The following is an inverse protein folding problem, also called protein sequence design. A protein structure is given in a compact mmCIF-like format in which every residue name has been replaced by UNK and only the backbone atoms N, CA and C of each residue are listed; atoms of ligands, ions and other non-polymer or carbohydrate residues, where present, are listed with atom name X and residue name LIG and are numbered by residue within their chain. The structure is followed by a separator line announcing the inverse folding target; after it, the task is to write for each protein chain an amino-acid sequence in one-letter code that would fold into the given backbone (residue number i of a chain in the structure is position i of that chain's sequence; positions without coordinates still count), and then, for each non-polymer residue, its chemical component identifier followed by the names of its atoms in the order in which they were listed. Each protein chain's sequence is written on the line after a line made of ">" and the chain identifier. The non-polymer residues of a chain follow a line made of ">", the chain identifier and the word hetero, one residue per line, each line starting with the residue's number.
data_IF_983350617455
#
_entry.id   IF_983350617455
#
_cell.length_a   1.000
_cell.length_b   1.000
_cell.length_c   1.000
_cell.angle_alpha   90.00
_cell.angle_beta   90.00
_cell.angle_gamma   90.00
#
_symmetry.space_group_name_H-M   'P 1'
#
loop_
_entity.id
_entity.type
_entity.pdbx_description
1 polymer ?
#
# COMPACT_ATOMS: atom_id res chain seq x y z
N UNK A 1 -24.86 -3.80 -55.68
CA UNK A 1 -24.70 -4.98 -55.29
C UNK A 1 -24.63 -4.26 -53.46
N UNK A 2 -23.98 -3.07 -53.28
CA UNK A 2 -23.29 -2.77 -51.83
C UNK A 2 -24.26 -2.19 -50.97
N UNK A 3 -25.49 -1.89 -51.00
CA UNK A 3 -26.78 -1.17 -50.24
C UNK A 3 -27.91 -2.26 -49.62
N UNK A 4 -27.48 -3.68 -50.22
CA UNK A 4 -28.19 -5.18 -49.41
C UNK A 4 -27.07 -5.53 -48.76
N UNK A 5 -25.79 -5.36 -48.18
CA UNK A 5 -25.05 -6.09 -47.48
C UNK A 5 -25.20 -5.90 -45.97
N UNK A 6 -25.48 -4.30 -45.65
CA UNK A 6 -25.42 -3.89 -44.36
C UNK A 6 -26.57 -4.28 -43.54
N UNK A 7 -27.75 -4.61 -44.31
CA UNK A 7 -28.66 -4.62 -42.99
C UNK A 7 -28.67 -6.51 -42.87
N UNK A 8 -28.49 -7.01 -43.52
CA UNK A 8 -27.93 -8.60 -43.38
C UNK A 8 -26.76 -8.96 -42.56
N UNK A 9 -26.28 -7.89 -42.13
CA UNK A 9 -24.75 -7.93 -41.13
C UNK A 9 -25.05 -8.13 -39.86
N UNK A 10 -26.12 -7.04 -39.71
CA UNK A 10 -26.66 -6.65 -38.68
C UNK A 10 -27.88 -8.22 -37.77
N UNK A 11 -28.61 -8.48 -38.91
CA UNK A 11 -29.42 -9.27 -38.09
C UNK A 11 -28.60 -10.39 -37.64
N UNK A 12 -27.66 -11.04 -38.07
CA UNK A 12 -26.95 -12.75 -37.70
C UNK A 12 -26.76 -12.00 -36.38
N UNK A 13 -26.36 -10.69 -35.88
CA UNK A 13 -25.76 -10.56 -34.58
C UNK A 13 -26.44 -11.18 -33.62
N UNK A 14 -27.35 -11.11 -33.77
CA UNK A 14 -28.83 -11.64 -32.05
C UNK A 14 -28.83 -13.33 -32.09
N UNK A 15 -28.01 -13.98 -32.30
CA UNK A 15 -27.64 -15.33 -32.21
C UNK A 15 -26.47 -15.76 -31.38
N UNK A 16 -25.55 -14.56 -31.46
CA UNK A 16 -24.40 -15.48 -30.23
C UNK A 16 -25.14 -14.22 -28.45
N UNK A 17 -24.45 -15.49 -27.59
CA UNK A 17 -24.57 -14.57 -26.26
C UNK A 17 -23.58 -14.57 -25.66
N UNK A 18 -22.18 -14.20 -26.97
CA UNK A 18 -20.55 -14.46 -26.30
C UNK A 18 -20.23 -13.56 -27.23
N UNK A 19 -19.44 -12.14 -26.90
CA UNK A 19 -18.23 -11.44 -27.36
C UNK A 19 -17.37 -12.12 -28.09
N UNK A 20 -17.22 -13.24 -27.91
CA UNK A 20 -16.06 -13.54 -28.45
C UNK A 20 -16.13 -14.54 -29.32
N UNK A 21 -17.38 -15.07 -29.33
CA UNK A 21 -17.91 -15.93 -30.53
C UNK A 21 -18.44 -14.99 -32.04
N UNK A 22 -18.67 -13.69 -31.57
CA UNK A 22 -19.12 -12.70 -32.46
C UNK A 22 -17.68 -12.11 -33.50
N UNK A 23 -16.42 -11.68 -32.55
CA UNK A 23 -15.27 -11.36 -33.00
C UNK A 23 -14.51 -12.84 -33.64
N UNK A 24 -14.94 -13.47 -33.90
CA UNK A 24 -14.38 -14.82 -34.45
C UNK A 24 -15.13 -15.20 -35.26
N UNK A 25 -16.50 -14.37 -35.36
CA UNK A 25 -17.32 -15.02 -36.67
C UNK A 25 -16.92 -14.06 -37.77
N UNK A 26 -16.15 -12.55 -37.09
CA UNK A 26 -16.07 -11.57 -37.97
C UNK A 26 -14.81 -11.77 -38.74
N UNK A 27 -14.17 -12.69 -37.83
CA UNK A 27 -12.53 -12.61 -38.49
C UNK A 27 -12.66 -13.41 -39.56
N UNK A 28 -13.37 -14.86 -39.71
CA UNK A 28 -13.68 -15.56 -40.62
C UNK A 28 -14.43 -15.55 -41.68
N UNK A 29 -15.02 -14.60 -41.47
CA UNK A 29 -15.96 -13.59 -42.90
C UNK A 29 -15.13 -13.19 -43.56
N UNK A 30 -13.96 -12.46 -43.02
CA UNK A 30 -13.33 -11.35 -43.89
C UNK A 30 -11.84 -12.09 -44.51
N UNK A 31 -11.90 -13.51 -44.33
CA UNK A 31 -11.05 -14.09 -45.12
C UNK A 31 -11.17 -14.95 -46.15
N UNK A 32 -12.56 -14.82 -46.28
CA UNK A 32 -13.47 -15.55 -47.93
C UNK A 32 -13.82 -14.67 -48.72
N UNK A 33 -13.52 -13.29 -48.40
CA UNK A 33 -14.20 -12.40 -49.68
C UNK A 33 -12.45 -11.49 -50.15
N UNK A 34 -12.03 -11.86 -51.13
CA UNK A 34 -10.68 -11.90 -51.68
C UNK A 34 -9.95 -10.32 -51.50
N UNK A 35 -9.15 -10.14 -51.25
CA UNK A 35 -7.61 -9.54 -51.03
C UNK A 35 -7.34 -8.62 -51.98
N UNK A 36 -7.47 -7.42 -51.41
CA UNK A 36 -6.52 -6.07 -52.23
C UNK A 36 -6.75 -4.74 -51.94
N UNK A 37 -8.07 -4.44 -51.51
CA UNK A 37 -8.50 -2.86 -51.57
C UNK A 37 -9.46 -2.94 -49.73
N UNK A 38 -9.76 -4.18 -48.96
CA UNK A 38 -10.37 -4.34 -48.09
C UNK A 38 -9.39 -3.92 -46.51
N UNK A 39 -8.01 -4.12 -46.99
CA UNK A 39 -7.11 -4.23 -45.87
C UNK A 39 -7.26 -2.70 -45.00
N UNK A 40 -7.15 -1.87 -46.30
CA UNK A 40 -7.33 -0.36 -45.27
C UNK A 40 -8.53 -0.31 -44.47
N UNK A 41 -9.62 -0.51 -45.18
CA UNK A 41 -11.29 -0.22 -44.46
C UNK A 41 -11.46 -1.30 -43.11
N UNK A 42 -10.80 -2.64 -43.35
CA UNK A 42 -10.72 -3.50 -42.33
C UNK A 42 -9.75 -3.50 -40.77
N UNK A 43 -8.53 -2.77 -41.12
CA UNK A 43 -7.91 -2.45 -40.24
C UNK A 43 -8.75 -0.82 -39.21
N UNK A 44 -9.66 -0.18 -40.32
CA UNK A 44 -10.25 0.97 -39.80
C UNK A 44 -11.64 0.65 -38.72
N UNK A 45 -11.85 -0.39 -39.41
CA UNK A 45 -13.28 -1.04 -38.46
C UNK A 45 -12.52 -2.13 -37.22
N UNK A 46 -11.42 -2.70 -37.60
CA UNK A 46 -10.94 -3.34 -36.43
C UNK A 46 -10.55 -2.42 -35.33
N UNK A 47 -9.77 -1.42 -35.56
CA UNK A 47 -9.22 -0.49 -34.50
C UNK A 47 -11.21 0.45 -34.23
N UNK A 48 -12.11 0.70 -34.67
CA UNK A 48 -13.29 1.44 -33.63
C UNK A 48 -13.76 0.16 -33.45
N UNK A 49 -14.00 -0.67 -33.10
CA UNK A 49 -14.65 -2.02 -32.67
C UNK A 49 -13.94 -2.31 -31.41
N UNK A 50 -12.84 -2.70 -31.87
CA UNK A 50 -12.10 -2.76 -30.65
C UNK A 50 -12.20 -1.46 -29.63
N UNK A 51 -12.39 -0.30 -29.96
CA UNK A 51 -12.79 1.00 -29.41
C UNK A 51 -14.02 0.94 -28.54
N UNK A 52 -14.90 0.44 -29.66
CA UNK A 52 -15.90 0.65 -28.88
C UNK A 52 -16.24 -0.50 -28.03
N UNK A 53 -15.61 -1.44 -28.05
CA UNK A 53 -16.20 -2.91 -27.37
C UNK A 53 -15.04 -2.12 -25.79
N UNK A 54 -13.94 -1.67 -25.93
CA UNK A 54 -13.42 -1.28 -24.53
C UNK A 54 -14.34 -0.82 -23.65
N UNK A 55 -15.02 0.99 -23.97
CA UNK A 55 -15.49 1.59 -23.51
C UNK A 55 -17.12 1.12 -23.21
N UNK A 56 -17.80 -0.02 -24.27
CA UNK A 56 -18.59 -0.67 -24.03
C UNK A 56 -18.48 -1.77 -22.35
N UNK A 57 -17.30 -2.26 -22.11
CA UNK A 57 -16.61 -2.93 -21.27
C UNK A 57 -16.36 -2.34 -20.16
N UNK A 58 -16.04 -0.80 -20.62
CA UNK A 58 -16.03 0.18 -18.80
C UNK A 58 -17.61 0.72 -18.55
N UNK A 59 -18.47 0.81 -19.33
CA UNK A 59 -19.24 0.88 -19.01
C UNK A 59 -20.72 0.10 -18.58
N UNK A 60 -20.00 -1.73 -18.48
CA UNK A 60 -20.77 -2.46 -18.33
C UNK A 60 -19.75 -3.34 -16.92
N UNK A 61 -18.67 -2.78 -16.71
CA UNK A 61 -18.04 -3.13 -15.86
C UNK A 61 -19.03 -2.87 -14.24
N UNK A 62 -19.08 -3.89 -13.77
CA UNK A 62 -19.57 -3.72 -12.46
C UNK A 62 -19.06 -2.62 -11.35
N UNK A 63 -19.46 -1.64 -11.11
CA UNK A 63 -18.42 -0.98 -9.56
C UNK A 63 -17.96 -1.54 -8.59
N UNK A 64 -16.75 -2.30 -9.34
CA UNK A 64 -16.07 -2.99 -8.07
C UNK A 64 -15.86 -2.48 -6.59
N UNK A 65 -16.06 -2.37 -5.79
CA UNK A 65 -15.65 -1.60 -5.01
C UNK A 65 -14.28 -1.86 -4.35
N UNK A 66 -13.41 -0.94 -4.63
CA UNK A 66 -11.70 -0.39 -4.49
C UNK A 66 -11.68 -1.26 -3.10
N UNK A 67 -12.26 -2.30 -2.88
CA UNK A 67 -12.12 -2.93 -1.55
C UNK A 67 -10.49 -4.33 -1.26
N UNK A 68 -9.63 -4.02 -2.73
CA UNK A 68 -9.04 -5.40 -2.73
C UNK A 68 -7.52 -4.80 -3.21
N UNK A 69 -7.35 -4.03 -2.82
CA UNK A 69 -5.70 -3.45 -3.30
C UNK A 69 -4.72 -3.13 -1.62
N UNK A 70 -5.71 -3.40 -0.47
CA UNK A 70 -4.81 -3.08 0.66
C UNK A 70 -3.77 -4.31 1.47
N UNK A 71 -4.00 -5.38 0.46
CA UNK A 71 -2.83 -6.72 0.76
C UNK A 71 -2.01 -6.98 0.31
N UNK A 72 -1.59 -5.83 -0.91
CA UNK A 72 -0.01 -6.44 -1.09
C UNK A 72 0.50 -4.90 -0.65
N UNK A 73 1.58 -4.61 -0.49
CA UNK A 73 2.54 -3.58 0.34
C UNK A 73 3.50 -3.27 -1.09
N UNK A 74 3.00 -3.78 -2.48
CA UNK A 74 4.00 -3.21 -3.15
C UNK A 74 3.05 -2.39 -4.41
N UNK A 75 3.56 -1.24 -3.98
CA UNK A 75 2.41 -0.02 -4.84
C UNK A 75 3.73 0.96 -5.54
N UNK A 76 3.93 0.42 -6.95
CA UNK A 76 4.65 1.42 -8.33
C UNK A 76 4.46 2.59 -7.53
N UNK A 77 5.27 3.68 -7.27
CA UNK A 77 5.01 5.08 -7.28
C UNK A 77 4.20 5.51 -8.26
N UNK A 78 3.47 6.09 -7.98
CA UNK A 78 2.24 6.41 -8.52
C UNK A 78 2.27 8.16 -8.36
N UNK A 79 1.73 9.19 -9.88
CA UNK A 79 1.66 9.98 -9.77
C UNK A 79 0.07 10.78 -8.99
N UNK A 80 -0.18 11.09 -8.35
CA UNK A 80 -1.23 12.15 -7.78
C UNK A 80 -0.95 12.90 -6.79
N UNK A 81 -1.27 14.50 -7.23
CA UNK A 81 -1.67 15.39 -6.57
C UNK A 81 -2.40 15.68 -5.46
N UNK A 82 -3.28 14.71 -4.71
CA UNK A 82 -4.54 14.66 -3.75
C UNK A 82 -4.24 13.04 -3.34
N UNK A 83 -3.02 12.36 -3.40
CA UNK A 83 -3.08 11.25 -2.93
C UNK A 83 -3.38 11.63 -0.98
N UNK A 84 -4.23 10.19 -0.26
CA UNK A 84 -4.14 10.39 0.80
C UNK A 84 -2.70 10.01 1.75
N UNK A 85 -1.98 10.64 2.81
CA UNK A 85 -1.19 10.17 3.22
C UNK A 85 -0.93 8.66 3.83
N UNK A 86 0.20 8.04 3.71
CA UNK A 86 0.60 6.73 4.38
C UNK A 86 1.29 6.55 5.81
N UNK A 87 0.98 5.69 6.37
CA UNK A 87 1.41 5.68 7.38
C UNK A 87 1.94 4.17 7.48
N UNK A 88 3.05 4.47 7.90
CA UNK A 88 4.01 3.04 8.00
C UNK A 88 4.57 2.71 9.06
N UNK A 89 3.92 1.16 10.14
CA UNK A 89 4.60 0.85 10.74
C UNK A 89 5.54 -0.80 10.98
N UNK A 90 6.37 -0.78 11.56
CA UNK A 90 7.42 -1.61 11.67
C UNK A 90 8.78 -1.79 9.99
N UNK A 91 9.09 -2.34 9.75
CA UNK A 91 10.12 -2.50 8.43
C UNK A 91 9.15 -2.86 7.15
N UNK A 92 9.34 -2.41 6.10
CA UNK A 92 8.25 -2.84 4.91
C UNK A 92 8.72 -2.18 3.97
N UNK A 93 8.32 -2.63 2.12
CA UNK A 93 8.94 -2.06 1.13
C UNK A 93 7.37 -1.56 0.81
N UNK A 94 7.86 -0.26 0.25
CA UNK A 94 6.57 0.62 -0.17
C UNK A 94 7.36 1.38 -1.49
N UNK A 95 6.30 1.94 -2.32
CA UNK A 95 6.79 2.51 -3.09
C UNK A 95 6.41 4.09 -2.83
N UNK A 96 5.89 4.78 -3.33
CA UNK A 96 5.39 6.66 -3.00
C UNK A 96 4.47 7.12 -3.74
N UNK A 97 4.50 8.52 -3.55
CA UNK A 97 3.57 9.48 -4.44
C UNK A 97 4.68 10.36 -5.15
N UNK A 98 4.87 10.53 -6.39
CA UNK A 98 5.54 10.94 -7.32
C UNK A 98 4.51 12.91 -6.66
N UNK A 99 5.09 13.75 -6.32
CA UNK A 99 5.08 15.26 -5.61
C UNK A 99 5.35 16.09 -6.37
N UNK A 100 6.38 15.43 -7.03
CA UNK A 100 7.64 16.25 -8.36
C UNK A 100 8.28 16.24 -9.43
N UNK A 101 7.80 16.02 -10.76
CA UNK A 101 8.81 15.72 -11.43
C UNK A 101 8.65 16.60 -12.98
N UNK A 102 10.38 17.09 -12.96
CA UNK A 102 10.48 18.06 -13.99
C UNK A 102 12.05 17.64 -14.41
N UNK A 103 12.52 17.90 -15.63
CA UNK A 103 13.29 17.89 -16.45
C UNK A 103 14.14 19.05 -16.60
N UNK A 104 15.25 19.09 -16.37
CA UNK A 104 16.43 20.56 -16.75
C UNK A 104 17.77 19.89 -17.64
N UNK A 105 18.56 20.54 -18.46
CA UNK A 105 19.70 20.61 -19.05
C UNK A 105 19.29 20.49 -20.46
N UNK A 106 17.77 20.84 -21.42
CA UNK A 106 17.69 20.34 -22.50
C UNK A 106 17.57 18.51 -22.18
N UNK A 107 16.78 18.18 -21.00
CA UNK A 107 15.81 16.77 -20.77
C UNK A 107 17.29 15.95 -20.46
N UNK A 108 18.00 16.35 -19.75
CA UNK A 108 19.72 16.13 -19.63
C UNK A 108 19.43 15.01 -18.20
N UNK A 109 18.74 15.48 -17.11
CA UNK A 109 18.45 15.20 -15.71
C UNK A 109 17.02 15.58 -15.54
N UNK A 110 16.64 14.13 -15.11
CA UNK A 110 14.94 13.99 -14.57
C UNK A 110 15.19 14.24 -12.99
N UNK A 111 14.82 15.20 -12.15
CA UNK A 111 14.05 14.89 -11.10
C UNK A 111 12.84 15.18 -10.62
N UNK A 112 12.96 14.36 -9.43
CA UNK A 112 11.34 13.43 -9.07
C UNK A 112 11.37 13.43 -7.57
N UNK A 113 10.47 14.19 -6.67
CA UNK A 113 10.36 13.62 -4.93
C UNK A 113 8.94 12.50 -5.18
N UNK A 114 10.04 12.02 -4.31
CA UNK A 114 8.34 10.86 -4.24
C UNK A 114 8.13 10.81 -2.79
N UNK A 115 6.69 11.26 -2.17
CA UNK A 115 6.36 11.40 -1.10
C UNK A 115 6.46 9.52 -0.38
N UNK A 116 6.90 9.12 0.88
CA UNK A 116 6.57 7.86 1.00
C UNK A 116 5.48 8.02 1.92
N UNK A 117 5.68 8.69 3.36
CA UNK A 117 4.84 8.62 4.51
C UNK A 117 4.50 10.18 4.72
N UNK A 118 3.20 10.52 5.97
CA UNK A 118 2.56 11.19 6.18
C UNK A 118 3.48 11.95 7.53
N UNK A 119 4.56 11.47 8.10
CA UNK A 119 4.83 11.50 9.07
C UNK A 119 6.78 11.45 8.99
N UNK A 120 7.66 11.49 10.22
CA UNK A 120 8.46 10.72 10.69
C UNK A 120 8.65 9.91 10.40
N UNK A 121 9.84 9.04 9.77
CA UNK A 121 10.21 7.47 9.83
C UNK A 121 11.51 7.38 10.54
N UNK A 122 11.69 6.09 10.83
CA UNK A 122 13.05 6.40 11.38
C UNK A 122 14.60 6.05 10.64
N UNK A 123 14.08 4.88 9.52
CA UNK A 123 15.05 5.31 8.61
C UNK A 123 14.44 4.73 7.39
N UNK A 124 15.08 5.44 5.92
CA UNK A 124 15.17 4.88 4.43
C UNK A 124 16.33 3.94 4.32
N UNK A 125 16.07 2.57 4.33
CA UNK A 125 16.74 2.01 4.20
C UNK A 125 17.45 1.62 3.02
N UNK A 126 16.99 0.68 2.49
CA UNK A 126 17.02 0.67 1.09
C UNK A 126 16.39 1.22 -0.05
N UNK A 127 16.75 1.23 -1.05
CA UNK A 127 16.27 1.67 -2.79
C UNK A 127 16.29 1.01 -3.51
N UNK A 128 15.51 0.81 -4.53
CA UNK A 128 15.23 -0.17 -5.73
C UNK A 128 14.57 0.30 -6.59
N UNK A 129 15.59 -0.15 -7.58
CA UNK A 129 14.95 0.36 -9.23
C UNK A 129 14.74 -0.78 -9.93
N UNK A 130 13.72 -0.62 -10.49
CA UNK A 130 12.83 -2.06 -11.17
C UNK A 130 13.00 -3.41 -10.51
N UNK A 131 12.93 -3.29 -9.08
CA UNK A 131 13.80 -4.54 -7.94
C UNK A 131 14.65 -5.21 -7.76
N UNK A 132 15.63 -4.55 -8.14
CA UNK A 132 17.15 -4.06 -7.89
C UNK A 132 17.63 -3.32 -6.82
N UNK A 133 18.54 -3.79 -5.83
CA UNK A 133 18.64 -2.85 -4.60
C UNK A 133 19.97 -2.25 -5.10
N UNK A 134 19.61 -0.88 -4.71
CA UNK A 134 20.34 0.09 -5.24
C UNK A 134 21.93 -0.10 -4.13
N UNK A 135 23.36 0.06 -4.55
CA UNK A 135 24.20 0.14 -3.42
C UNK A 135 24.80 1.90 -4.02
N UNK A 136 25.24 2.24 -2.73
CA UNK A 136 25.50 3.48 -2.51
C UNK A 136 26.94 3.50 -1.65
N UNK A 137 27.76 5.20 -2.16
CA UNK A 137 29.01 5.01 -1.42
C UNK A 137 28.93 5.44 -0.02
N UNK A 138 28.25 4.79 0.77
CA UNK A 138 27.85 5.03 2.14
C UNK A 138 26.17 5.01 2.06
N UNK A 139 25.60 5.48 3.25
CA UNK A 139 24.46 5.71 3.48
C UNK A 139 23.73 6.65 4.48
N UNK A 140 24.27 7.86 3.83
CA UNK A 140 24.03 9.19 4.23
C UNK A 140 22.59 9.84 4.44
N UNK A 141 22.32 10.20 5.95
CA UNK A 141 20.69 11.08 5.39
C UNK A 141 21.30 12.09 5.71
N UNK A 142 20.53 13.31 5.20
CA UNK A 142 20.49 14.78 5.00
C UNK A 142 21.66 14.87 3.63
N UNK A 143 22.33 13.95 2.26
CA UNK A 143 23.05 14.51 1.34
C UNK A 143 22.67 13.79 0.51
N UNK A 144 23.02 14.02 -0.93
CA UNK A 144 23.00 13.34 -2.17
C UNK A 144 24.09 12.41 -2.17
N UNK A 145 23.14 11.19 -2.45
CA UNK A 145 24.07 10.35 -2.24
C UNK A 145 24.05 9.25 -3.96
N UNK A 146 25.15 8.72 -4.67
CA UNK A 146 25.70 8.80 -5.91
C UNK A 146 25.47 7.14 -5.88
N UNK A 147 24.88 6.69 -6.46
CA UNK A 147 24.92 5.41 -7.06
C UNK A 147 25.57 4.82 -7.75
N UNK A 148 26.36 3.40 -6.80
CA UNK A 148 27.39 2.98 -7.61
C UNK A 148 26.97 1.34 -8.29
N UNK A 149 25.93 0.86 -7.54
CA UNK A 149 25.42 -0.36 -7.73
C UNK A 149 23.95 -0.61 -7.88
N UNK A 150 23.46 -0.94 -9.46
CA UNK A 150 24.49 -1.64 -10.45
C UNK A 150 25.22 -1.19 -11.27
N UNK A 151 26.53 -1.15 -12.01
CA UNK A 151 27.20 -0.52 -12.43
C UNK A 151 26.33 0.49 -13.97
N UNK A 152 25.12 -0.12 -14.55
CA UNK A 152 24.52 0.66 -15.35
C UNK A 152 23.79 2.22 -14.87
N UNK A 153 24.00 2.09 -13.79
CA UNK A 153 22.95 3.81 -12.66
C UNK A 153 24.36 4.31 -12.19
N UNK A 154 25.93 3.57 -12.54
CA UNK A 154 27.19 4.42 -11.58
C UNK A 154 27.11 5.61 -12.45
N UNK A 155 27.46 6.35 -11.40
CA UNK A 155 27.00 8.22 -11.44
C UNK A 155 26.10 8.67 -12.44
N UNK A 156 25.32 8.29 -12.74
CA UNK A 156 23.63 8.43 -13.53
C UNK A 156 21.98 8.42 -12.87
N UNK A 157 22.73 7.43 -11.26
CA UNK A 157 21.64 7.83 -10.19
C UNK A 157 22.05 8.89 -9.21
N UNK A 158 21.60 9.47 -8.59
CA UNK A 158 21.17 10.24 -7.34
C UNK A 158 20.48 10.15 -6.35
N UNK A 159 20.12 10.07 -4.84
CA UNK A 159 19.62 9.82 -4.16
C UNK A 159 19.63 10.38 -3.13
N UNK A 160 18.60 11.28 -2.66
CA UNK A 160 18.59 12.15 -1.20
C UNK A 160 17.58 11.62 -0.61
N UNK A 161 17.66 11.31 0.79
CA UNK A 161 16.90 10.76 1.64
C UNK A 161 16.15 11.69 2.86
N UNK A 162 15.36 12.20 2.70
CA UNK A 162 14.76 12.52 4.00
C UNK A 162 13.00 11.90 5.08
N UNK A 163 13.83 12.03 5.80
CA UNK A 163 13.30 11.34 7.20
C UNK A 163 11.65 11.96 7.80
N UNK A 164 11.44 12.92 7.37
CA UNK A 164 10.54 13.78 7.65
C UNK A 164 9.95 13.95 9.15
N UNK A 165 11.57 15.08 9.38
CA UNK A 165 11.39 15.63 10.57
C UNK A 165 10.23 16.76 10.76
N UNK A 166 9.95 17.29 11.69
CA UNK A 166 9.62 18.52 12.11
C UNK A 166 9.97 19.50 11.64
N UNK A 167 11.35 20.24 11.95
CA UNK A 167 12.33 20.83 11.36
C UNK A 167 13.07 20.53 10.12
N UNK A 168 12.72 20.01 9.17
CA UNK A 168 13.31 19.39 7.83
C UNK A 168 13.19 20.53 6.48
N UNK A 169 13.97 20.66 6.13
CA UNK A 169 14.70 21.81 5.22
C UNK A 169 13.87 21.39 3.75
N UNK A 170 14.09 22.14 2.69
CA UNK A 170 13.66 22.04 1.30
C UNK A 170 15.06 21.81 0.81
N UNK A 171 14.86 20.74 -0.35
CA UNK A 171 16.27 19.75 -0.45
C UNK A 171 16.39 20.77 -1.24
N UNK A 172 18.31 21.32 -1.10
CA UNK A 172 18.86 21.49 -1.47
C UNK A 172 19.57 21.38 -2.88
N UNK A 173 19.63 20.64 -2.98
CA UNK A 173 19.61 20.03 -4.47
C UNK A 173 19.05 20.61 -5.53
N UNK A 174 17.66 20.12 -5.02
CA UNK A 174 16.37 20.20 -6.29
C UNK A 174 16.54 21.83 -6.46
N UNK A 175 16.81 22.74 -5.33
CA UNK A 175 16.60 24.08 -5.04
C UNK A 175 17.44 24.52 -5.80
N UNK A 176 18.81 24.07 -6.14
CA UNK A 176 19.87 24.97 -6.96
C UNK A 176 19.24 24.02 -8.16
N UNK A 177 19.03 23.18 -8.65
CA UNK A 177 18.51 22.65 -9.98
C UNK A 177 17.13 23.34 -11.03
N UNK A 178 16.31 24.02 -9.99
CA UNK A 178 14.59 23.78 -10.21
C UNK A 178 14.29 24.98 -10.56
N UNK A 179 15.64 26.49 -11.25
CA UNK A 179 15.63 27.50 -11.07
C UNK A 179 14.54 28.49 -10.57
N UNK A 180 14.34 28.15 -9.09
CA UNK A 180 13.42 29.08 -8.54
C UNK A 180 11.70 27.94 -8.65
N UNK A 181 11.53 27.49 -8.73
CA UNK A 181 10.40 26.55 -9.19
C UNK A 181 10.42 25.86 -7.83
N UNK A 182 11.10 25.12 -7.19
CA UNK A 182 11.52 24.87 -5.74
C UNK A 182 12.41 25.39 -4.90
N UNK A 183 11.37 25.82 -4.13
CA UNK A 183 11.96 26.86 -3.10
C UNK A 183 12.49 26.43 -1.86
N UNK A 184 12.82 27.40 -0.58
CA UNK A 184 12.98 27.34 0.74
C UNK A 184 11.58 26.85 1.05
N UNK A 185 10.49 27.66 0.71
CA UNK A 185 9.60 27.36 1.46
C UNK A 185 8.62 25.86 1.23
N UNK A 186 9.13 25.11 0.44
CA UNK A 186 9.09 23.52 -0.13
C UNK A 186 9.49 22.56 1.24
N UNK A 187 9.40 22.32 2.01
CA UNK A 187 9.70 21.88 3.21
C UNK A 187 9.61 20.25 3.11
N UNK A 188 7.95 20.18 3.03
CA UNK A 188 7.62 18.82 3.06
C UNK A 188 7.80 18.63 4.84
N UNK A 189 8.00 19.72 5.66
CA UNK A 189 7.79 19.05 7.25
C UNK A 189 7.05 18.03 7.73
N UNK A 190 7.40 17.26 8.60
CA UNK A 190 6.51 16.22 9.00
C UNK A 190 6.08 15.53 7.97
N UNK A 191 6.73 15.09 6.17
CA UNK A 191 6.32 14.38 5.31
C UNK A 191 7.81 13.19 5.54
N UNK A 192 8.29 12.10 5.42
CA UNK A 192 9.41 11.28 4.89
C UNK A 192 9.05 11.06 3.37
N UNK A 193 10.03 11.46 2.54
CA UNK A 193 10.07 11.90 0.81
C UNK A 193 11.95 11.33 0.09
N UNK A 194 11.97 11.08 -0.49
CA UNK A 194 13.44 10.82 -1.38
C UNK A 194 13.34 11.72 -2.45
N UNK A 195 14.17 12.52 -2.62
CA UNK A 195 14.35 13.10 -4.12
C UNK A 195 15.47 11.91 -4.72
N UNK A 196 15.06 12.09 -5.94
CA UNK A 196 15.87 11.12 -7.57
C UNK A 196 16.35 12.11 -8.36
N UNK A 197 17.18 12.17 -8.76
CA UNK A 197 18.01 12.90 -10.21
C UNK A 197 18.73 11.87 -11.28
N UNK A 198 17.62 11.29 -12.37
CA UNK A 198 18.46 10.56 -12.75
C UNK A 198 18.94 11.17 -14.06
N UNK A 199 20.31 11.22 -14.64
CA UNK A 199 20.91 11.89 -15.82
C UNK A 199 20.21 10.85 -17.12
N UNK A 200 19.54 11.32 -18.34
CA UNK A 200 19.33 10.84 -19.54
C UNK A 200 20.47 9.89 -19.92
N UNK A 201 20.48 8.31 -19.51
CA UNK A 201 21.14 7.87 -20.40
C UNK A 201 20.08 6.44 -21.56
N UNK A 202 20.53 6.10 -22.67
CA UNK A 202 20.02 4.63 -23.39
C UNK A 202 20.40 3.55 -22.75
N UNK A 203 21.11 3.56 -22.38
CA UNK A 203 21.87 1.90 -21.80
C UNK A 203 21.69 1.97 -20.32
N UNK A 204 21.38 2.70 -19.54
CA UNK A 204 20.96 2.85 -18.24
C UNK A 204 19.73 2.45 -17.98
N UNK A 205 19.24 3.21 -18.84
CA UNK A 205 17.27 3.13 -18.61
C UNK A 205 16.45 2.76 -19.92
N UNK A 206 17.26 1.53 -20.44
CA UNK A 206 16.39 0.82 -21.62
C UNK A 206 14.91 0.72 -21.69
N UNK A 207 13.99 0.98 -20.71
CA UNK A 207 12.64 0.72 -20.63
C UNK A 207 12.30 2.00 -20.23
N UNK A 208 13.38 3.25 -20.13
CA UNK A 208 12.74 4.62 -19.77
C UNK A 208 13.18 4.38 -18.08
N UNK A 209 12.04 5.74 -17.19
CA UNK A 209 12.08 5.64 -15.97
C UNK A 209 11.85 4.37 -15.26
N UNK A 210 12.66 4.15 -14.31
CA UNK A 210 12.54 2.94 -13.75
C UNK A 210 11.63 3.06 -12.47
N UNK A 211 10.63 1.73 -12.00
CA UNK A 211 9.90 1.75 -10.94
C UNK A 211 10.69 1.36 -9.28
N UNK A 212 10.37 2.75 -8.71
CA UNK A 212 11.24 3.13 -7.66
C UNK A 212 10.40 3.00 -6.16
N UNK A 213 11.36 2.06 -5.44
CA UNK A 213 10.38 1.23 -4.27
C UNK A 213 11.81 1.57 -3.30
N UNK A 214 11.19 1.56 -1.94
CA UNK A 214 11.72 1.66 -0.49
C UNK A 214 12.03 0.60 0.47
N UNK A 215 12.99 0.12 1.09
CA UNK A 215 12.41 -0.13 2.26
C UNK A 215 12.76 0.58 3.33
N UNK A 216 11.63 0.31 4.04
CA UNK A 216 12.01 1.81 5.30
C UNK A 216 11.12 0.91 6.64
N UNK A 217 12.31 1.58 7.46
CA UNK A 217 11.80 1.58 8.87
C UNK A 217 11.06 2.96 9.58
N UNK A 218 9.27 2.37 9.67
CA UNK A 218 8.43 3.26 9.86
C UNK A 218 8.82 4.04 11.12
N UNK A 219 7.22 4.41 11.80
CA UNK A 219 7.09 5.63 13.00
C UNK A 219 7.97 4.91 13.94
N UNK A 220 8.96 6.01 14.56
CA UNK A 220 9.10 5.72 15.96
C UNK A 220 8.07 5.24 17.22
N UNK A 221 7.58 4.47 17.90
CA UNK A 221 6.39 4.46 18.65
C UNK A 221 6.84 4.90 20.07
N UNK A 222 6.23 5.26 20.77
CA UNK A 222 6.46 5.40 22.38
C UNK A 222 6.14 4.17 23.05
N UNK A 223 6.86 4.12 24.15
CA UNK A 223 6.54 2.63 25.12
C UNK A 223 6.49 2.68 26.21
N UNK A 224 4.90 2.81 26.72
CA UNK A 224 4.82 3.36 28.02
C UNK A 224 5.58 2.98 29.81
N UNK A 225 6.14 1.47 29.11
CA UNK A 225 7.50 0.92 29.85
C UNK A 225 8.72 1.46 30.05
N UNK A 226 8.99 1.89 29.22
CA UNK A 226 10.46 2.24 28.92
C UNK A 226 10.71 4.17 28.88
N UNK A 227 8.98 4.95 28.73
CA UNK A 227 8.86 6.38 28.05
C UNK A 227 9.78 6.60 27.23
N UNK A 228 10.20 6.14 26.48
CA UNK A 228 10.81 6.57 25.30
C UNK A 228 10.36 5.79 23.92
N UNK A 229 10.74 7.23 23.05
CA UNK A 229 9.84 6.87 21.48
C UNK A 229 11.39 6.36 20.99
N UNK A 230 11.07 4.79 20.48
CA UNK A 230 11.93 4.37 19.59
C UNK A 230 11.49 3.72 18.06
N UNK A 231 12.17 3.29 17.11
CA UNK A 231 11.58 1.75 15.72
C UNK A 231 11.23 0.91 16.93
N UNK A 232 10.13 0.47 16.72
CA UNK A 232 9.67 -0.89 17.06
C UNK A 232 8.66 -1.25 16.04
N UNK A 233 8.46 -2.63 15.72
CA UNK A 233 7.55 -3.45 15.08
C UNK A 233 6.65 -4.04 15.69
N UNK A 234 6.12 -3.49 17.52
CA UNK A 234 5.05 -4.11 18.69
C UNK A 234 4.07 -3.74 18.18
N UNK A 235 2.86 -4.91 17.62
CA UNK A 235 1.57 -4.37 17.22
C UNK A 235 0.62 -3.26 18.63
N UNK A 236 0.77 -4.05 19.52
CA UNK A 236 0.58 -3.16 20.79
C UNK A 236 0.72 -1.21 20.55
N UNK A 237 2.23 -1.59 20.53
CA UNK A 237 2.41 0.16 20.65
C UNK A 237 2.06 1.02 19.48
N UNK A 238 2.18 0.10 18.04
CA UNK A 238 1.42 0.76 17.03
C UNK A 238 0.21 1.01 16.99
N UNK A 239 -1.03 0.50 17.73
CA UNK A 239 -2.51 0.08 17.97
C UNK A 239 -2.19 1.38 18.94
N UNK A 240 -1.34 1.89 19.89
CA UNK A 240 -1.23 2.91 21.03
C UNK A 240 -1.21 4.28 19.83
N UNK A 241 -0.10 4.47 19.56
CA UNK A 241 -0.02 4.94 18.45
C UNK A 241 -1.09 6.01 17.83
N UNK A 242 -1.53 5.04 17.06
CA UNK A 242 -2.63 5.16 16.01
C UNK A 242 -3.81 5.46 16.76
N UNK A 243 -4.36 5.14 18.04
CA UNK A 243 -5.40 5.54 19.14
C UNK A 243 -5.30 6.89 19.41
N UNK A 244 -4.40 7.35 19.72
CA UNK A 244 -3.82 8.94 19.96
C UNK A 244 -3.43 9.90 19.05
N UNK A 245 -2.70 9.28 17.58
CA UNK A 245 -2.40 10.05 16.70
C UNK A 245 -4.30 10.71 15.83
N UNK A 246 -3.45 12.04 15.48
CA UNK A 246 -4.42 12.62 15.01
C UNK A 246 -5.18 12.46 13.69
N UNK A 247 -4.36 11.34 12.58
CA UNK A 247 -4.78 10.71 11.65
C UNK A 247 -5.39 9.39 11.71
N UNK A 248 -5.69 9.07 13.55
CA UNK A 248 -6.79 7.86 14.23
C UNK A 248 -7.28 8.61 14.23
N UNK A 249 -7.63 7.75 16.02
CA UNK A 249 -8.66 8.52 16.52
C UNK A 249 -9.06 9.32 17.57
N UNK A 250 -7.49 10.08 17.79
CA UNK A 250 -7.09 11.27 18.43
C UNK A 250 -7.70 11.59 19.82
N UNK A 251 -7.44 10.14 20.63
CA UNK A 251 -7.53 9.90 21.81
C UNK A 251 -7.07 10.45 22.82
N UNK A 252 -7.42 11.60 23.90
CA UNK A 252 -6.34 11.79 24.80
C UNK A 252 -5.77 10.92 25.40
N UNK A 253 -4.31 11.11 25.80
CA UNK A 253 -3.76 10.36 26.52
C UNK A 253 -3.86 9.64 27.68
N UNK A 254 -4.95 10.39 28.41
CA UNK A 254 -5.41 9.66 29.70
C UNK A 254 -6.67 9.01 29.19
N UNK A 255 -7.53 8.69 28.55
CA UNK A 255 -8.09 7.58 27.52
C UNK A 255 -7.39 6.31 27.22
N UNK A 256 -5.81 6.25 27.73
CA UNK A 256 -5.27 5.13 27.08
C UNK A 256 -5.13 4.59 28.34
N UNK A 257 -5.13 2.98 28.71
CA UNK A 257 -4.78 2.03 29.73
C UNK A 257 -3.26 1.96 29.52
N UNK A 258 -2.40 2.63 29.38
CA UNK A 258 -0.90 2.35 29.29
C UNK A 258 -0.36 0.98 30.32
N UNK A 259 -1.23 0.61 31.49
CA UNK A 259 -0.59 -0.43 32.09
C UNK A 259 -0.84 -1.95 30.86
N UNK A 260 -2.21 -1.67 30.47
CA UNK A 260 -2.77 -2.50 29.54
C UNK A 260 -1.88 -2.87 28.40
N UNK A 261 -1.93 -1.58 27.90
CA UNK A 261 -0.73 -1.70 26.67
C UNK A 261 0.66 -1.86 26.69
N UNK A 262 1.57 -1.89 27.64
CA UNK A 262 2.75 -2.16 28.42
C UNK A 262 2.93 -3.73 28.74
N UNK A 263 1.54 -4.49 29.09
CA UNK A 263 1.48 -5.84 29.05
C UNK A 263 1.63 -6.46 28.19
N UNK A 264 0.52 -5.74 26.95
CA UNK A 264 0.94 -6.56 25.87
C UNK A 264 1.64 -5.97 25.24
N UNK A 265 2.59 -5.28 25.06
CA UNK A 265 3.70 -5.00 24.46
C UNK A 265 4.50 -6.24 24.81
N UNK A 266 4.83 -5.97 25.86
CA UNK A 266 5.41 -7.29 26.54
C UNK A 266 5.27 -8.50 26.39
N UNK A 267 4.28 -9.03 25.81
CA UNK A 267 3.60 -10.48 25.40
C UNK A 267 3.99 -10.05 23.68
N UNK A 268 4.43 -8.87 23.10
CA UNK A 268 4.24 -9.01 21.82
C UNK A 268 5.85 -9.45 21.47
N UNK A 269 6.89 -8.70 22.48
CA UNK A 269 8.35 -8.84 22.45
C UNK A 269 8.59 -10.16 23.01
N UNK A 270 7.78 -10.99 23.61
CA UNK A 270 8.24 -12.27 23.97
C UNK A 270 9.08 -12.83 22.79
N UNK A 271 10.33 -13.71 23.12
CA UNK A 271 10.89 -14.46 22.27
C UNK A 271 10.42 -15.79 21.94
N UNK A 272 10.07 -15.94 20.95
CA UNK A 272 10.08 -17.23 20.52
C UNK A 272 11.16 -18.22 19.95
N UNK A 273 11.36 -19.66 20.02
CA UNK A 273 12.46 -20.55 19.66
C UNK A 273 11.53 -21.05 18.02
N UNK A 274 11.96 -20.49 17.07
CA UNK A 274 11.80 -21.44 15.64
C UNK A 274 12.50 -22.98 15.54
N UNK A 275 11.44 -23.58 14.37
CA UNK A 275 11.65 -25.43 14.58
C UNK A 275 13.24 -25.39 14.24
N UNK A 276 13.13 -24.24 12.43
CA UNK A 276 14.64 -24.28 11.79
C UNK A 276 15.82 -23.77 13.01
N UNK A 277 15.43 -23.93 14.14
CA UNK A 277 16.91 -22.93 14.91
C UNK A 277 16.36 -21.17 14.89
N UNK A 278 16.83 -20.76 15.92
CA UNK A 278 16.87 -19.01 15.95
C UNK A 278 15.83 -18.68 16.91
N UNK A 279 15.55 -17.38 17.05
CA UNK A 279 14.87 -17.14 18.04
C UNK A 279 13.85 -15.52 17.39
N UNK A 280 12.47 -15.46 17.59
CA UNK A 280 11.87 -14.30 16.85
C UNK A 280 10.56 -13.85 17.61
N UNK A 281 9.98 -12.83 17.85
CA UNK A 281 9.24 -12.12 18.91
C UNK A 281 7.84 -12.21 18.03
N UNK A 282 6.97 -12.87 19.42
CA UNK A 282 6.25 -13.54 19.18
C UNK A 282 4.75 -12.56 18.17
N UNK A 283 4.91 -11.58 18.43
CA UNK A 283 4.16 -10.24 17.28
C UNK A 283 5.08 -9.49 17.18
N UNK A 284 4.80 -9.25 15.65
CA UNK A 284 5.19 -8.01 15.07
C UNK A 284 3.82 -7.68 13.85
N UNK A 285 4.26 -6.30 14.29
CA UNK A 285 3.34 -5.65 12.74
C UNK A 285 4.67 -5.04 11.12
N UNK A 286 3.92 -5.28 10.56
CA UNK A 286 5.35 -4.59 9.07
C UNK A 286 4.30 -4.32 8.21
N UNK A 287 4.07 -2.82 7.77
CA UNK A 287 3.00 -2.42 6.52
C UNK A 287 2.80 -1.46 6.71
N UNK A 288 2.18 -0.55 5.96
CA UNK A 288 1.95 0.44 5.44
C UNK A 288 -0.12 0.29 5.61
N UNK A 289 -0.59 1.51 5.56
CA UNK A 289 -1.75 1.65 5.55
C UNK A 289 -2.36 3.23 4.73
N UNK A 290 -3.15 3.58 4.08
CA UNK A 290 -3.27 5.19 4.03
C UNK A 290 -4.25 5.53 4.49
N UNK A 291 -4.52 6.87 5.20
CA UNK A 291 -5.69 7.87 5.92
C UNK A 291 -7.14 8.09 5.53
N UNK A 292 -7.44 7.25 3.82
CA UNK A 292 -9.06 7.51 3.99
C UNK A 292 -9.68 5.67 4.13
N UNK A 293 -8.61 4.77 4.98
CA UNK A 293 -9.16 4.10 5.22
C UNK A 293 -10.16 4.30 6.45
N UNK A 294 -10.80 3.31 6.97
CA UNK A 294 -11.99 3.27 8.25
C UNK A 294 -11.24 2.83 9.55
N UNK A 295 -11.37 4.05 10.21
CA UNK A 295 -10.32 3.48 11.48
C UNK A 295 -10.60 2.24 12.03
N UNK A 296 -12.04 1.50 11.99
CA UNK A 296 -12.46 0.12 12.67
C UNK A 296 -11.39 -0.93 12.23
N UNK A 297 -11.27 -1.01 10.66
CA UNK A 297 -10.31 -1.65 9.79
C UNK A 297 -8.81 -1.94 10.28
N UNK A 298 -8.13 -0.39 10.45
CA UNK A 298 -6.84 -0.69 10.96
C UNK A 298 -6.53 -1.25 12.59
N UNK A 299 -7.61 -0.31 13.54
CA UNK A 299 -7.47 -0.98 14.66
C UNK A 299 -8.10 -2.64 15.07
N UNK A 300 -8.46 -2.97 14.03
CA UNK A 300 -8.89 -4.76 13.74
C UNK A 300 -7.56 -5.28 13.43
N UNK A 301 -7.05 -4.68 12.04
CA UNK A 301 -6.19 -5.16 11.62
C UNK A 301 -4.52 -5.41 12.66
N UNK A 302 -4.26 -4.18 13.24
CA UNK A 302 -3.90 -4.25 14.33
C UNK A 302 -3.37 -5.04 15.59
N UNK A 303 -4.59 -5.12 15.86
CA UNK A 303 -5.31 -6.60 17.07
C UNK A 303 -5.62 -7.30 17.02
N UNK A 304 -5.51 -7.90 15.42
CA UNK A 304 -5.50 -9.02 14.49
C UNK A 304 -3.58 -9.60 14.64
N UNK A 305 -2.93 -8.92 14.40
CA UNK A 305 -1.62 -8.96 14.10
C UNK A 305 -0.86 -9.45 15.31
N UNK A 306 -1.40 -9.74 16.60
CA UNK A 306 -1.26 -9.39 18.20
C UNK A 306 -2.41 -10.82 18.82
N UNK A 307 -3.46 -11.31 17.31
CA UNK A 307 -4.30 -11.83 18.01
C UNK A 307 -4.86 -11.55 19.48
N UNK A 308 -5.07 -10.63 19.78
CA UNK A 308 -5.37 -9.92 20.72
C UNK A 308 -6.76 -9.21 20.66
N UNK A 309 -7.29 -8.51 21.43
CA UNK A 309 -8.38 -7.89 21.26
C UNK A 309 -8.51 -6.48 22.35
N UNK A 310 -9.53 -5.05 22.05
CA UNK A 310 -9.31 -4.24 22.30
C UNK A 310 -10.75 -3.95 22.80
N UNK A 311 -11.02 -2.97 23.50
CA UNK A 311 -12.48 -2.79 24.35
C UNK A 311 -12.19 -1.23 25.24
N UNK A 312 -13.51 -0.74 24.97
CA UNK A 312 -13.16 0.42 25.62
C UNK A 312 -13.90 0.43 27.05
N UNK A 313 -13.50 0.68 28.29
CA UNK A 313 -14.12 0.58 29.46
C UNK A 313 -13.85 1.59 30.34
N UNK A 314 -14.57 2.28 31.55
CA UNK A 314 -14.37 3.02 32.22
C UNK A 314 -13.50 4.30 31.75
N UNK A 315 -14.10 4.88 30.68
CA UNK A 315 -13.28 5.70 30.32
C UNK A 315 -11.93 5.70 29.79
N UNK A 316 -11.68 4.27 28.75
CA UNK A 316 -10.36 3.98 28.74
C UNK A 316 -10.51 2.74 27.56
N UNK A 317 -9.50 3.36 26.55
CA UNK A 317 -9.39 2.08 25.75
C UNK A 317 -8.02 0.93 26.51
N UNK A 318 -8.38 -0.37 26.38
CA UNK A 318 -7.52 -1.34 26.97
C UNK A 318 -7.53 -2.55 25.88
N UNK A 319 -6.79 -3.28 26.44
CA UNK A 319 -5.68 -4.64 24.58
C UNK A 319 -5.25 -5.07 25.67
N UNK A 320 -5.57 -6.22 25.10
CA UNK A 320 -5.08 -7.62 25.21
C UNK A 320 -4.47 -8.63 24.15
N UNK A 321 -3.03 -8.91 24.35
CA UNK A 321 -2.48 -9.70 23.84
C UNK A 321 -3.07 -11.07 23.62
N UNK A 322 -2.21 -11.45 22.32
CA UNK A 322 -3.02 -13.15 23.09
C UNK A 322 -1.92 -14.07 23.13
N UNK A 323 -2.12 -14.47 24.42
CA UNK A 323 -1.11 -15.46 25.17
C UNK A 323 -2.61 -16.06 26.15
N UNK A 324 -2.14 -17.15 27.08
CA UNK A 324 -2.38 -17.85 27.30
C UNK A 324 -2.34 -17.38 28.82
N UNK A 325 -3.50 -17.46 29.65
CA UNK A 325 -3.67 -16.70 31.27
C UNK A 325 -4.28 -17.81 31.95
N UNK A 326 -3.75 -18.12 33.03
CA UNK A 326 -4.03 -18.52 34.06
C UNK A 326 -6.06 -17.97 34.14
N UNK A 327 -6.87 -19.23 34.37
CA UNK A 327 -8.23 -18.99 34.76
C UNK A 327 -8.46 -18.24 36.09
N UNK A 328 -9.03 -16.95 36.03
CA UNK A 328 -8.88 -16.29 37.38
C UNK A 328 -10.29 -16.73 38.32
N UNK A 329 -11.08 -17.54 37.64
CA UNK A 329 -12.28 -18.04 38.12
C UNK A 329 -12.95 -19.49 37.92
N UNK A 330 -12.38 -20.39 39.15
CA UNK A 330 -12.97 -21.82 38.45
C UNK A 330 -14.51 -21.98 39.06
N UNK A 331 -15.34 -21.87 38.02
CA UNK A 331 -17.22 -22.18 38.58
C UNK A 331 -16.89 -23.72 38.45
N UNK A 332 -17.71 -24.14 39.54
CA UNK A 332 -18.26 -25.97 40.07
C UNK A 332 -20.14 -25.57 39.69
N UNK A 333 -20.80 -26.58 39.83
CA UNK A 333 -21.74 -27.20 40.08
C UNK A 333 -22.65 -26.02 40.86
N UNK A 334 -22.42 -25.64 42.01
CA UNK A 334 -22.53 -24.53 42.62
C UNK A 334 -22.96 -23.29 42.30
N UNK A 335 -21.90 -22.98 41.55
CA UNK A 335 -22.73 -21.83 40.54
C UNK A 335 -23.30 -21.24 39.58
N UNK A 336 -24.00 -22.34 39.32
CA UNK A 336 -24.74 -22.68 37.84
C UNK A 336 -26.74 -22.52 38.93
N UNK A 337 -26.42 -21.37 38.95
CA UNK A 337 -28.33 -20.57 38.88
C UNK A 337 -29.50 -21.01 38.21
N UNK A 338 -28.90 -21.41 36.94
CA UNK A 338 -30.47 -22.50 36.10
C UNK A 338 -29.54 -23.49 35.43
N UNK A 339 -30.70 -24.47 35.11
CA UNK A 339 -30.47 -25.54 33.91
C UNK A 339 -29.90 -25.28 33.07
N UNK A 340 -28.71 -25.95 32.60
CA UNK A 340 -27.54 -26.03 31.58
C UNK A 340 -28.63 -26.93 30.61
N UNK A 341 -29.00 -25.91 29.52
CA UNK A 341 -29.51 -26.53 28.11
C UNK A 341 -28.79 -26.46 27.17
N UNK A 342 -28.29 -27.65 26.70
CA UNK A 342 -27.45 -28.03 25.48
C UNK A 342 -28.10 -28.46 24.74
N UNK A 343 -28.16 -27.09 23.39
CA UNK A 343 -28.31 -27.82 22.18
C UNK A 343 -27.84 -28.34 21.15
N UNK A 344 -27.57 -29.83 21.01
CA UNK A 344 -26.45 -30.52 20.16
C UNK A 344 -26.52 -30.26 18.60
N UNK A 345 -27.82 -29.91 18.45
CA UNK A 345 -27.63 -29.46 16.59
C UNK A 345 -28.45 -28.31 16.76
N UNK A 346 -28.38 -27.21 15.69
CA UNK A 346 -29.27 -26.26 15.15
C UNK A 346 -29.93 -27.06 14.19
N UNK A 347 -31.54 -26.54 13.98
CA UNK A 347 -31.89 -27.15 12.95
C UNK A 347 -31.50 -26.70 11.62
N UNK A 348 -31.86 -27.32 10.50
CA UNK A 348 -31.29 -26.95 9.13
C UNK A 348 -31.82 -25.35 8.73
N UNK A 349 -32.96 -25.33 9.42
CA UNK A 349 -33.80 -24.36 8.87
C UNK A 349 -33.12 -23.05 9.67
N UNK A 350 -32.79 -23.01 10.51
CA UNK A 350 -31.82 -21.58 11.44
C UNK A 350 -29.74 -21.64 10.76
N UNK A 351 -29.75 -22.34 10.24
CA UNK A 351 -28.63 -22.37 9.65
C UNK A 351 -28.26 -21.94 8.13
N UNK A 352 -29.89 -21.72 7.45
CA UNK A 352 -30.28 -21.18 6.08
C UNK A 352 -29.94 -19.86 6.22
N UNK A 353 -30.63 -19.17 7.25
CA UNK A 353 -31.30 -17.69 7.53
C UNK A 353 -29.86 -17.06 7.92
N UNK A 354 -28.83 -17.59 8.05
CA UNK A 354 -27.09 -16.46 8.27
C UNK A 354 -26.64 -16.44 6.97
N UNK A 355 -27.24 -16.94 5.77
CA UNK A 355 -26.07 -16.84 4.53
C UNK A 355 -26.75 -15.09 3.90
N UNK A 356 -27.27 -14.42 3.86
CA UNK A 356 -28.08 -13.17 3.64
C UNK A 356 -27.97 -12.11 4.47
N UNK A 357 -26.66 -11.92 4.75
CA UNK A 357 -26.32 -10.13 5.01
C UNK A 357 -24.74 -10.45 4.73
#
# INVERSE_FOLDING_TARGET
>A
MLKYLVPMLLTSTSAFADPISATVALISTVTTVGIGSLLTMGALYHFAGVYALSELGKALAPDVPAQDRQTRGYEVAGVSPAAPHAVIYGKTKVGGVIVYKETTDNDKFLHMIIAIAGHEVDEIEEVYFDDVELGFDGKYVDQLNEVQSPSQYDGKAFVYRHVGTDDQLADPELMAASAGKWTGSHTLSGVAYVYVKLEFDADAYPNGEPSISFVIRGKKLYNPTTQATTFSSNPALALRDYLTSDYGLNADADEIDDVSFAAAAAICDETVSLVAGGTEKRYTVNGSFITDVTPQTIIDDLTRAMAGSMWYAQGKFRVKAGAYTSPVLALDEDDNRSNIQIKTRNSRRDGLQRSDW
#
